data_IF_614080536731
#
_entry.id   IF_614080536731
#
_cell.length_a   1.000
_cell.length_b   1.000
_cell.length_c   1.000
_cell.angle_alpha   90.00
_cell.angle_beta   90.00
_cell.angle_gamma   90.00
#
_symmetry.space_group_name_H-M   'P 1'
#
loop_
_entity.id
_entity.type
_entity.pdbx_description
1 polymer ?
#
# COMPACT_ATOMS: atom_id res chain seq x y z
N UNK A 1 -11.33 3.17 19.08
CA UNK A 1 -10.18 3.48 19.56
C UNK A 1 -9.46 2.24 19.41
N UNK A 2 -8.87 2.06 17.82
CA UNK A 2 -8.27 1.15 17.81
C UNK A 2 -6.82 0.18 18.33
N UNK A 3 -7.00 0.68 19.69
CA UNK A 3 -5.58 -0.01 20.27
C UNK A 3 -5.48 -1.61 20.50
N UNK A 4 -4.89 -1.97 18.78
CA UNK A 4 -4.53 -3.05 18.64
C UNK A 4 -3.33 -2.81 18.86
N UNK A 5 -2.67 -4.12 20.14
CA UNK A 5 -1.36 -3.75 20.32
C UNK A 5 -0.80 -4.72 19.22
N UNK A 6 -1.25 -5.16 18.18
CA UNK A 6 -0.48 -5.41 17.11
C UNK A 6 0.22 -4.75 15.93
N UNK A 7 -0.52 -3.49 15.98
CA UNK A 7 -0.48 -2.65 15.07
C UNK A 7 0.73 -1.29 15.89
N UNK A 8 0.49 -1.53 17.20
CA UNK A 8 1.99 -0.27 17.79
C UNK A 8 3.09 -1.42 17.71
N UNK A 9 3.15 -2.95 17.79
CA UNK A 9 4.47 -3.61 18.02
C UNK A 9 5.11 -3.33 16.48
N UNK A 10 4.19 -3.42 15.07
CA UNK A 10 4.78 -3.22 13.97
C UNK A 10 5.25 -1.85 13.28
N UNK A 11 4.47 -1.02 14.19
CA UNK A 11 4.95 0.63 13.91
C UNK A 11 6.48 0.76 14.89
N UNK A 12 6.27 0.07 16.11
CA UNK A 12 7.92 -0.03 16.67
C UNK A 12 9.00 -0.38 16.10
N UNK A 13 8.67 -1.65 15.37
CA UNK A 13 9.94 -2.59 14.35
C UNK A 13 10.19 -1.16 13.55
N UNK A 14 8.64 -0.36 12.88
CA UNK A 14 9.62 0.08 11.60
C UNK A 14 9.85 1.17 11.65
N UNK A 15 9.45 2.19 13.03
CA UNK A 15 10.70 2.80 13.55
C UNK A 15 11.89 2.46 13.93
N UNK A 16 12.62 1.32 14.57
CA UNK A 16 13.72 0.77 14.76
C UNK A 16 14.52 0.75 13.77
N UNK A 17 13.57 0.19 12.34
CA UNK A 17 14.76 0.17 11.38
C UNK A 17 14.87 1.22 10.70
N UNK A 18 14.08 1.98 10.80
CA UNK A 18 14.59 3.60 10.52
C UNK A 18 15.94 4.11 10.98
N UNK A 19 15.71 4.13 12.29
CA UNK A 19 16.65 4.86 13.36
C UNK A 19 17.99 4.14 13.03
N UNK A 20 17.71 3.23 12.88
CA UNK A 20 19.21 2.16 12.77
C UNK A 20 19.93 2.16 11.20
N UNK A 21 18.85 2.36 10.54
CA UNK A 21 19.68 3.27 9.17
C UNK A 21 20.15 3.93 9.01
N UNK A 22 19.52 5.39 10.10
CA UNK A 22 19.73 6.87 10.16
C UNK A 22 20.44 6.89 11.45
N UNK A 23 21.73 6.71 11.88
CA UNK A 23 21.61 6.70 13.43
C UNK A 23 22.21 8.12 14.13
N UNK A 24 22.05 9.33 13.13
CA UNK A 24 22.48 10.60 12.93
C UNK A 24 21.08 11.52 13.29
N UNK A 25 19.96 10.83 12.53
CA UNK A 25 18.59 11.20 12.74
C UNK A 25 17.93 11.59 13.92
N UNK A 26 17.70 12.81 14.58
CA UNK A 26 17.26 13.09 15.47
C UNK A 26 15.54 13.74 14.95
N UNK A 27 14.81 12.71 14.64
CA UNK A 27 13.37 13.02 14.17
C UNK A 27 12.82 13.69 15.45
N UNK A 28 11.53 14.79 14.93
CA UNK A 28 10.48 14.16 15.92
C UNK A 28 9.24 12.95 15.48
N UNK A 29 8.38 13.16 16.67
CA UNK A 29 7.33 12.29 16.36
C UNK A 29 6.83 12.75 14.93
N UNK A 30 6.53 14.26 14.37
CA UNK A 30 5.81 14.09 12.98
C UNK A 30 6.92 14.18 12.37
N UNK A 31 8.01 14.19 12.38
CA UNK A 31 9.32 13.77 11.14
C UNK A 31 9.15 12.25 11.11
N UNK A 32 9.05 11.70 12.54
CA UNK A 32 9.03 10.00 12.09
C UNK A 32 7.74 9.50 11.31
N UNK A 33 6.90 10.18 11.47
CA UNK A 33 5.18 9.80 10.85
C UNK A 33 5.30 10.14 9.18
N UNK A 34 5.98 11.52 9.20
CA UNK A 34 5.78 12.28 7.69
C UNK A 34 6.88 11.54 6.81
N UNK A 35 7.95 11.42 7.17
CA UNK A 35 8.67 11.53 6.29
C UNK A 35 9.39 9.57 6.22
N UNK A 36 8.81 8.62 7.17
CA UNK A 36 9.12 7.70 7.63
C UNK A 36 8.32 6.29 6.88
N UNK A 37 7.15 6.80 8.04
CA UNK A 37 6.05 5.72 8.51
C UNK A 37 5.31 5.76 7.17
N UNK A 38 4.49 7.01 6.24
CA UNK A 38 3.73 7.21 5.72
C UNK A 38 4.59 6.58 4.07
N UNK A 39 5.98 6.94 4.06
CA UNK A 39 6.95 6.90 2.88
C UNK A 39 6.50 5.49 2.61
N UNK A 40 7.25 4.77 3.75
CA UNK A 40 7.34 3.31 3.15
C UNK A 40 6.23 2.73 3.46
N UNK A 41 4.95 2.73 4.13
CA UNK A 41 4.14 2.10 3.89
C UNK A 41 3.23 2.49 1.99
N UNK A 42 3.47 3.74 1.93
CA UNK A 42 3.25 3.90 0.21
C UNK A 42 3.87 3.23 -0.51
N UNK A 43 5.27 3.41 -0.53
CA UNK A 43 5.98 2.69 -1.84
C UNK A 43 5.54 0.91 -1.26
N UNK A 44 5.55 0.29 0.52
CA UNK A 44 5.08 -0.86 0.02
C UNK A 44 3.39 -1.15 -0.15
N UNK A 45 2.35 -0.40 -0.40
CA UNK A 45 1.28 -0.12 -0.92
C UNK A 45 0.99 -0.50 -2.18
N UNK A 46 2.14 0.74 -3.02
CA UNK A 46 2.51 0.72 -4.85
C UNK A 46 2.80 -0.84 -4.80
N UNK A 47 3.58 -1.69 -3.96
CA UNK A 47 4.36 -2.63 -4.70
C UNK A 47 2.84 -3.96 -4.76
N UNK A 48 2.55 -3.96 -3.19
CA UNK A 48 1.29 -4.66 -3.14
C UNK A 48 -0.02 -4.76 -3.99
N UNK A 49 -0.06 -2.92 -4.78
CA UNK A 49 -1.21 -2.80 -5.46
C UNK A 49 -1.14 -3.69 -6.67
N UNK A 50 0.01 -3.18 -7.28
CA UNK A 50 0.52 -3.98 -8.65
C UNK A 50 0.25 -5.49 -8.22
N UNK A 51 0.80 -6.37 -7.75
CA UNK A 51 0.40 -7.72 -7.63
C UNK A 51 -0.93 -7.99 -7.13
N UNK A 52 -1.87 -7.35 -6.81
CA UNK A 52 -3.23 -7.57 -6.19
C UNK A 52 -3.93 -7.42 -7.46
N UNK A 53 -3.72 -6.08 -8.58
CA UNK A 53 -4.28 -5.89 -9.82
C UNK A 53 -4.07 -7.29 -11.15
N UNK A 54 -2.46 -7.78 -10.74
CA UNK A 54 -2.31 -9.03 -11.97
C UNK A 54 -3.31 -9.67 -11.12
N UNK A 55 -3.01 -10.25 -10.01
CA UNK A 55 -4.26 -11.23 -9.23
C UNK A 55 -5.75 -11.16 -9.50
N UNK A 56 -5.97 -10.20 -9.64
CA UNK A 56 -7.45 -9.95 -10.14
C UNK A 56 -7.76 -10.19 -11.20
N UNK A 57 -6.77 -9.57 -12.27
CA UNK A 57 -6.76 -9.59 -13.56
C UNK A 57 -6.76 -10.96 -14.05
N UNK A 58 -6.10 -11.87 -13.77
CA UNK A 58 -6.12 -13.42 -14.08
C UNK A 58 -7.26 -14.31 -13.34
N UNK A 59 -7.71 -14.06 -12.17
CA UNK A 59 -9.31 -14.28 -11.99
C UNK A 59 -10.46 -14.00 -12.49
N UNK A 60 -10.02 -12.44 -13.58
CA UNK A 60 -11.32 -12.62 -14.35
C UNK A 60 -12.25 -11.63 -13.69
N UNK A 61 -11.64 -11.14 -12.41
CA UNK A 61 -12.75 -10.42 -11.23
C UNK A 61 -13.04 -9.18 -11.82
N UNK A 62 -11.48 -8.39 -12.89
CA UNK A 62 -11.42 -6.95 -13.17
C UNK A 62 -10.78 -6.84 -14.52
N UNK A 63 -11.67 -5.84 -15.68
CA UNK A 63 -10.71 -6.02 -16.80
C UNK A 63 -9.53 -4.44 -16.90
N UNK A 64 -8.89 -4.37 -17.49
CA UNK A 64 -8.04 -3.47 -17.72
C UNK A 64 -8.39 -2.88 -18.91
N UNK A 65 -8.42 -1.57 -19.29
CA UNK A 65 -8.86 -0.50 -20.08
C UNK A 65 -8.11 0.26 -20.12
N UNK A 66 -7.41 0.62 -21.75
CA UNK A 66 -6.67 1.95 -21.72
C UNK A 66 -7.75 3.42 -22.39
N UNK A 67 -7.14 4.45 -21.58
CA UNK A 67 -8.36 5.41 -21.82
C UNK A 67 -8.09 6.37 -22.75
N UNK A 68 -8.40 7.17 -23.17
CA UNK A 68 -7.92 8.20 -24.39
C UNK A 68 -6.71 8.97 -24.24
N UNK A 69 -6.34 9.04 -23.04
CA UNK A 69 -5.29 9.87 -22.59
C UNK A 69 -3.98 9.11 -22.44
N UNK A 70 -4.13 7.63 -22.43
CA UNK A 70 -3.33 6.21 -22.26
C UNK A 70 -2.83 6.14 -20.98
N UNK A 71 -3.52 6.16 -20.04
CA UNK A 71 -3.41 5.74 -18.75
C UNK A 71 -4.51 4.31 -19.21
N UNK A 72 -3.99 3.44 -17.53
CA UNK A 72 -4.65 2.03 -17.40
C UNK A 72 -5.60 2.55 -16.16
N UNK A 73 -6.83 2.06 -16.96
CA UNK A 73 -7.68 1.98 -16.01
C UNK A 73 -8.36 0.97 -15.49
N UNK A 74 -9.08 0.30 -14.51
CA UNK A 74 -9.51 -1.06 -13.77
C UNK A 74 -11.37 -1.05 -13.79
N UNK A 75 -11.32 -1.76 -14.25
CA UNK A 75 -13.39 -2.06 -13.53
C UNK A 75 -13.33 -3.05 -13.26
N UNK A 76 -14.09 -3.74 -12.39
CA UNK A 76 -15.02 -4.64 -11.71
C UNK A 76 -15.77 -5.42 -13.46
N UNK A 77 -15.34 -6.43 -13.78
CA UNK A 77 -16.66 -7.54 -14.10
C UNK A 77 -17.47 -8.07 -13.41
N UNK A 78 -18.77 -7.18 -14.11
CA UNK A 78 -20.08 -7.86 -13.53
C UNK A 78 -20.58 -9.14 -13.74
N UNK A 79 -20.12 -9.98 -13.41
CA UNK A 79 -20.82 -11.11 -13.63
C UNK A 79 -22.41 -11.29 -14.11
N UNK A 80 -22.54 -11.99 -15.62
CA UNK A 80 -23.92 -11.75 -15.95
C UNK A 80 -24.70 -12.80 -14.54
N UNK A 81 -25.54 -12.05 -14.62
CA UNK A 81 -26.66 -12.61 -13.91
C UNK A 81 -27.04 -14.98 -14.27
N UNK A 82 -26.89 -15.50 -13.56
CA UNK A 82 -27.35 -16.40 -14.13
C UNK A 82 -28.35 -17.22 -14.60
N UNK A 83 -28.35 -17.66 -16.16
CA UNK A 83 -29.16 -17.75 -16.67
C UNK A 83 -30.20 -18.62 -16.26
#
# INVERSE_FOLDING_TARGET
>A
MNDDPVWAEEIAGEILDYLQLHPSAMESRDGILQCWILQRRFLRGLAALDIALERLLAEGRIEAVRSADGRMLYRALRRPPPR
#
